data_IF_452540402702
#
_entry.id   IF_452540402702
#
_cell.length_a   1.000
_cell.length_b   1.000
_cell.length_c   1.000
_cell.angle_alpha   90.00
_cell.angle_beta   90.00
_cell.angle_gamma   90.00
#
_symmetry.space_group_name_H-M   'P 1'
#
loop_
_entity.id
_entity.type
_entity.pdbx_description
1 polymer ?
#
# COMPACT_ATOMS: atom_id res chain seq x y z
N UNK A 1 -10.48 34.29 26.36
CA UNK A 1 -11.06 33.12 27.84
C UNK A 1 -11.82 31.99 27.01
N UNK A 2 -10.73 31.00 27.11
CA UNK A 2 -11.34 29.79 26.76
C UNK A 2 -11.38 28.72 27.92
N UNK A 3 -12.84 28.35 27.65
CA UNK A 3 -14.12 27.43 28.74
C UNK A 3 -13.31 26.16 28.43
N UNK A 4 -12.14 25.67 28.84
CA UNK A 4 -12.44 24.67 29.14
C UNK A 4 -13.30 23.57 29.19
N UNK A 5 -14.66 23.46 28.86
CA UNK A 5 -15.62 22.00 29.24
C UNK A 5 -15.10 20.90 29.35
N UNK A 6 -14.61 20.64 30.18
CA UNK A 6 -14.48 19.08 30.63
C UNK A 6 -15.85 18.49 30.08
N UNK A 7 -15.65 17.51 28.45
CA UNK A 7 -16.54 16.76 28.23
C UNK A 7 -15.95 15.45 29.43
N UNK A 8 -16.99 15.26 30.05
CA UNK A 8 -17.31 14.39 30.69
C UNK A 8 -17.26 12.63 29.84
N UNK A 9 -15.89 11.77 30.16
CA UNK A 9 -16.03 10.68 29.71
C UNK A 9 -16.67 9.93 28.92
N UNK A 10 -17.12 10.08 27.61
CA UNK A 10 -18.15 9.23 26.81
C UNK A 10 -18.24 8.28 26.62
N UNK A 11 -17.49 6.95 27.84
CA UNK A 11 -17.46 5.81 28.14
C UNK A 11 -19.36 4.71 27.64
N UNK A 12 -19.28 4.08 26.80
CA UNK A 12 -19.66 3.12 26.51
C UNK A 12 -20.16 2.47 27.66
N UNK A 13 -20.77 2.07 28.89
CA UNK A 13 -21.41 0.82 29.63
C UNK A 13 -21.51 -0.22 29.04
N UNK A 14 -20.58 -1.26 28.52
CA UNK A 14 -20.91 -2.22 28.11
C UNK A 14 -22.09 -3.37 29.18
N UNK A 15 -22.60 -2.77 30.00
CA UNK A 15 -23.42 -3.37 30.36
C UNK A 15 -24.64 -2.08 30.69
N UNK A 16 -25.47 -1.78 29.27
CA UNK A 16 -26.38 -3.12 29.57
C UNK A 16 -26.84 -3.39 27.54
N UNK A 17 -26.16 -5.01 27.36
CA UNK A 17 -26.36 -5.02 26.08
C UNK A 17 -27.53 -5.68 26.29
N UNK A 18 -28.34 -5.10 25.13
CA UNK A 18 -29.69 -5.33 25.70
C UNK A 18 -30.34 -4.61 26.76
N UNK A 19 -30.94 -4.11 26.96
CA UNK A 19 -32.13 -3.50 27.67
C UNK A 19 -33.56 -2.89 27.03
N UNK A 20 -33.19 -3.29 25.65
CA UNK A 20 -34.33 -3.15 24.10
C UNK A 20 -35.31 -3.17 25.13
N UNK A 21 -36.70 -2.11 24.44
CA UNK A 21 -37.97 -2.25 25.22
C UNK A 21 -38.75 -3.14 24.68
N UNK A 22 -39.00 -4.49 25.29
CA UNK A 22 -39.52 -5.55 24.92
C UNK A 22 -40.67 -5.34 25.51
N UNK A 23 -41.77 -4.13 25.10
CA UNK A 23 -42.99 -4.36 25.36
C UNK A 23 -43.26 -3.28 24.32
N UNK A 24 -43.92 -4.01 23.46
CA UNK A 24 -45.58 -3.28 22.73
C UNK A 24 -46.00 -4.72 22.03
N UNK A 25 -46.97 -5.10 22.03
CA UNK A 25 -47.83 -6.01 21.73
C UNK A 25 -47.30 -7.56 21.45
N UNK A 26 -48.20 -8.50 21.77
CA UNK A 26 -47.97 -9.92 21.73
C UNK A 26 -48.45 -10.62 20.29
N UNK A 27 -49.09 -9.57 19.35
CA UNK A 27 -49.47 -10.20 18.05
C UNK A 27 -48.98 -9.51 16.75
N UNK A 28 -48.08 -8.76 16.61
CA UNK A 28 -46.89 -8.49 15.36
C UNK A 28 -45.88 -8.26 15.41
N UNK A 29 -44.83 -9.77 15.23
CA UNK A 29 -43.58 -9.09 15.29
C UNK A 29 -42.83 -9.65 13.52
N UNK A 30 -43.15 -8.45 12.90
CA UNK A 30 -43.05 -8.44 12.02
C UNK A 30 -41.60 -6.83 11.73
N UNK A 31 -40.68 -7.50 11.10
CA UNK A 31 -39.75 -6.56 10.81
C UNK A 31 -38.61 -6.41 12.29
N UNK A 32 -38.45 -6.81 13.34
CA UNK A 32 -37.37 -6.85 14.00
C UNK A 32 -37.12 -8.24 14.57
N UNK A 33 -35.68 -8.54 15.27
CA UNK A 33 -35.53 -9.96 15.50
C UNK A 33 -35.11 -9.36 17.11
N UNK A 34 -35.79 -10.16 18.24
CA UNK A 34 -35.64 -9.88 19.67
C UNK A 34 -34.47 -10.95 19.69
N UNK A 35 -32.96 -10.84 20.44
CA UNK A 35 -32.22 -11.22 21.11
C UNK A 35 -32.78 -11.26 22.22
N UNK A 36 -31.89 -12.65 22.58
CA UNK A 36 -31.58 -13.25 23.86
C UNK A 36 -31.26 -12.37 24.97
N UNK A 37 -31.75 -12.50 25.71
CA UNK A 37 -32.67 -13.23 26.41
C UNK A 37 -34.05 -12.88 26.48
N UNK A 38 -34.57 -11.58 25.99
CA UNK A 38 -35.74 -11.20 25.44
C UNK A 38 -36.83 -12.47 24.88
N UNK A 39 -37.98 -12.31 24.87
CA UNK A 39 -39.06 -13.26 24.13
C UNK A 39 -40.01 -12.34 23.47
N UNK A 40 -39.78 -13.11 22.66
CA UNK A 40 -41.30 -12.00 21.56
C UNK A 40 -42.69 -11.97 22.64
N UNK A 41 -43.21 -13.68 23.16
CA UNK A 41 -43.86 -13.64 24.35
C UNK A 41 -43.48 -14.31 25.38
N UNK A 42 -44.53 -13.72 26.49
CA UNK A 42 -44.39 -14.12 27.97
C UNK A 42 -45.14 -14.26 27.90
N UNK A 43 -45.57 -14.34 29.54
CA UNK A 43 -46.31 -14.41 30.63
C UNK A 43 -46.99 -12.95 30.94
N UNK A 44 -45.77 -11.67 30.80
CA UNK A 44 -45.67 -10.24 31.18
C UNK A 44 -45.48 -9.57 29.65
N UNK A 45 -46.28 -10.21 28.48
CA UNK A 45 -46.41 -9.33 27.40
C UNK A 45 -47.25 -8.39 27.61
N UNK A 46 -48.30 -8.55 28.08
CA UNK A 46 -49.11 -7.48 28.60
C UNK A 46 -48.93 -5.97 29.63
N UNK A 47 -47.86 -6.39 30.29
CA UNK A 47 -47.65 -5.15 30.99
C UNK A 47 -47.53 -3.64 30.87
N UNK A 48 -47.89 -3.12 29.69
CA UNK A 48 -48.24 -2.44 29.49
C UNK A 48 -49.02 -2.13 28.68
N UNK A 49 -50.00 -2.80 28.18
CA UNK A 49 -51.07 -2.09 27.82
C UNK A 49 -52.20 -1.55 28.54
N UNK A 50 -52.66 -0.62 28.10
CA UNK A 50 -53.85 -0.06 28.19
C UNK A 50 -55.59 -0.67 28.82
N UNK A 51 -55.92 -0.78 29.94
CA UNK A 51 -56.82 -1.59 30.06
C UNK A 51 -57.96 -0.68 29.73
N UNK A 52 -58.09 0.73 30.08
CA UNK A 52 -58.93 1.50 29.09
C UNK A 52 -58.00 2.01 28.28
N UNK A 53 -59.10 2.74 26.43
CA UNK A 53 -58.39 3.98 25.93
C UNK A 53 -58.35 5.49 26.41
N UNK A 54 -59.32 5.27 26.99
CA UNK A 54 -59.54 6.66 27.67
C UNK A 54 -58.99 7.08 28.53
N UNK A 55 -57.96 6.58 29.02
CA UNK A 55 -57.27 6.46 30.54
C UNK A 55 -56.26 7.49 30.34
N UNK A 56 -55.78 8.55 28.64
CA UNK A 56 -55.03 8.66 28.29
C UNK A 56 -55.39 10.57 28.56
N UNK A 57 -56.75 10.69 28.74
CA UNK A 57 -57.29 11.74 28.56
C UNK A 57 -56.73 12.61 30.22
N UNK A 58 -56.98 12.15 30.95
CA UNK A 58 -56.81 12.49 32.18
C UNK A 58 -55.65 12.64 33.16
N UNK A 59 -54.67 12.25 32.15
CA UNK A 59 -52.98 11.46 32.41
C UNK A 59 -52.31 13.35 32.27
N UNK A 60 -51.29 12.97 33.39
CA UNK A 60 -50.37 13.79 33.62
C UNK A 60 -49.03 13.82 34.04
N UNK A 61 -48.01 14.16 33.24
CA UNK A 61 -46.83 13.82 33.26
C UNK A 61 -46.04 13.99 34.84
N UNK A 62 -46.05 13.26 35.23
CA UNK A 62 -45.61 12.65 37.07
C UNK A 62 -44.36 11.96 37.05
N UNK A 63 -43.14 12.62 37.72
CA UNK A 63 -42.08 11.77 37.87
C UNK A 63 -42.30 10.28 38.82
N UNK A 64 -41.47 9.08 38.10
CA UNK A 64 -41.67 8.28 38.93
C UNK A 64 -41.12 7.95 40.74
N UNK A 65 -42.01 8.12 41.72
CA UNK A 65 -41.31 8.02 42.75
C UNK A 65 -40.37 7.19 42.81
N UNK A 66 -39.19 7.42 43.50
CA UNK A 66 -38.39 6.18 44.32
C UNK A 66 -38.89 5.26 45.23
N UNK A 67 -40.01 5.51 45.95
CA UNK A 67 -40.77 4.38 46.87
C UNK A 67 -41.58 3.29 46.20
N UNK A 68 -42.34 3.37 44.82
CA UNK A 68 -42.55 2.41 43.74
C UNK A 68 -41.76 1.31 43.68
N UNK A 69 -40.02 1.69 43.85
CA UNK A 69 -39.86 0.60 43.65
C UNK A 69 -39.64 -0.73 44.76
N UNK A 70 -40.26 -0.70 45.98
CA UNK A 70 -39.98 -1.11 46.73
C UNK A 70 -41.61 -1.70 47.52
N UNK A 71 -42.50 -1.08 47.07
CA UNK A 71 -43.86 -1.41 47.47
C UNK A 71 -45.11 -0.79 46.39
N UNK A 72 -45.67 -0.78 46.10
CA UNK A 72 -46.74 -0.79 44.71
C UNK A 72 -47.98 -0.85 44.47
N UNK A 73 -48.63 -0.32 45.32
CA UNK A 73 -50.03 -0.60 45.63
C UNK A 73 -50.90 -0.15 44.94
N UNK A 74 -51.63 -0.53 43.75
CA UNK A 74 -52.71 0.11 42.58
C UNK A 74 -53.75 -0.13 43.04
N UNK A 75 -54.56 0.36 43.49
CA UNK A 75 -55.99 -0.16 44.32
C UNK A 75 -57.20 0.68 42.94
N UNK A 76 -57.03 0.83 42.29
CA UNK A 76 -57.53 0.80 41.23
C UNK A 76 -57.10 0.78 39.59
N UNK A 77 -58.16 -0.24 38.59
CA UNK A 77 -57.58 0.25 37.08
C UNK A 77 -57.16 1.50 36.55
N UNK A 78 -57.67 2.87 37.14
CA UNK A 78 -57.38 3.83 36.91
C UNK A 78 -56.17 4.36 36.70
N UNK A 79 -55.55 4.12 38.31
CA UNK A 79 -54.28 4.12 38.41
C UNK A 79 -52.89 3.25 38.23
N UNK A 80 -53.41 2.05 38.07
CA UNK A 80 -52.93 1.07 37.29
C UNK A 80 -52.07 1.64 35.38
N UNK A 81 -53.56 2.00 34.74
CA UNK A 81 -53.00 2.91 33.43
C UNK A 81 -52.28 3.73 33.98
N UNK A 82 -52.78 5.03 34.36
CA UNK A 82 -51.99 5.99 35.03
C UNK A 82 -50.19 5.74 35.14
N UNK A 83 -49.91 4.32 35.72
CA UNK A 83 -48.78 4.41 36.03
C UNK A 83 -48.42 3.90 34.74
N UNK A 84 -48.74 2.97 34.01
CA UNK A 84 -48.78 2.62 32.64
C UNK A 84 -47.88 3.62 31.90
N UNK A 85 -48.52 4.73 31.68
CA UNK A 85 -48.64 5.15 31.14
C UNK A 85 -46.89 6.38 31.54
N UNK A 86 -46.76 6.51 32.89
CA UNK A 86 -45.46 7.40 33.59
C UNK A 86 -44.41 6.16 33.03
N UNK A 87 -44.66 4.51 32.96
CA UNK A 87 -43.27 4.00 32.38
C UNK A 87 -42.96 4.44 31.40
N UNK A 88 -44.02 4.03 30.28
CA UNK A 88 -44.01 4.67 28.95
C UNK A 88 -43.48 6.30 28.70
N UNK A 89 -43.82 6.79 29.32
CA UNK A 89 -43.66 8.48 29.57
C UNK A 89 -41.80 8.72 29.38
N UNK A 90 -41.17 7.98 30.99
CA UNK A 90 -39.97 7.41 31.26
C UNK A 90 -39.16 7.17 30.29
N UNK A 91 -39.46 5.82 29.75
CA UNK A 91 -39.10 5.23 29.16
C UNK A 91 -38.88 6.00 27.57
N UNK A 92 -39.70 6.70 26.72
CA UNK A 92 -39.89 7.51 26.29
C UNK A 92 -38.28 8.54 26.23
N UNK A 93 -38.45 9.32 27.77
CA UNK A 93 -37.60 10.09 27.93
C UNK A 93 -36.44 10.02 28.14
N UNK A 94 -36.07 8.48 28.40
CA UNK A 94 -34.67 8.28 28.42
C UNK A 94 -34.22 7.79 27.13
N UNK A 95 -34.97 6.99 26.13
CA UNK A 95 -34.76 6.69 24.43
C UNK A 95 -34.13 8.05 23.88
N UNK A 96 -34.73 9.19 24.09
CA UNK A 96 -34.76 10.46 24.07
C UNK A 96 -33.34 11.20 24.19
N UNK A 97 -32.66 10.57 25.88
CA UNK A 97 -31.81 11.22 26.26
C UNK A 97 -30.37 10.39 25.73
N UNK A 98 -30.87 9.04 25.52
CA UNK A 98 -29.61 7.75 24.95
C UNK A 98 -29.84 8.46 23.40
N UNK A 99 -30.32 8.66 22.99
CA UNK A 99 -30.14 9.23 21.09
C UNK A 99 -29.26 10.64 21.05
N UNK A 100 -29.37 11.39 22.07
CA UNK A 100 -28.49 12.34 22.29
C UNK A 100 -27.54 11.88 22.79
N UNK A 101 -27.38 11.35 23.56
CA UNK A 101 -25.98 11.24 24.56
C UNK A 101 -25.29 9.87 23.32
N UNK A 102 -25.76 9.20 22.60
CA UNK A 102 -25.12 8.53 21.25
C UNK A 102 -24.73 9.05 20.39
N UNK A 103 -25.34 10.02 19.77
CA UNK A 103 -24.80 10.64 18.80
C UNK A 103 -23.68 10.54 17.96
N UNK A 104 -22.55 10.73 18.38
CA UNK A 104 -21.54 11.03 18.38
C UNK A 104 -20.90 9.28 18.04
N UNK A 105 -21.44 8.18 18.03
CA UNK A 105 -21.02 6.89 18.37
C UNK A 105 -21.03 6.41 16.64
N UNK A 106 -20.12 6.16 16.21
CA UNK A 106 -19.74 5.02 14.66
C UNK A 106 -20.89 3.99 15.24
N UNK A 107 -21.54 3.42 15.74
CA UNK A 107 -22.41 2.07 16.07
C UNK A 107 -23.83 2.81 16.43
N UNK A 108 -23.93 4.37 15.98
CA UNK A 108 -25.67 4.88 16.13
C UNK A 108 -26.42 4.08 15.74
N UNK A 109 -26.43 4.12 14.32
CA UNK A 109 -27.13 3.49 13.84
C UNK A 109 -27.76 2.11 14.07
N UNK A 110 -26.78 1.48 14.24
CA UNK A 110 -27.11 -0.11 14.42
C UNK A 110 -27.93 -0.43 15.69
N UNK A 111 -27.92 0.78 16.98
CA UNK A 111 -28.40 0.75 17.99
C UNK A 111 -29.72 1.20 17.87
N UNK A 112 -30.12 2.44 17.40
CA UNK A 112 -31.22 3.04 17.22
C UNK A 112 -32.33 2.35 16.33
N UNK A 113 -31.60 2.14 15.12
CA UNK A 113 -32.71 1.08 13.91
C UNK A 113 -33.43 0.25 14.84
N UNK A 114 -33.49 -0.23 15.14
CA UNK A 114 -34.66 -1.64 16.01
C UNK A 114 -35.19 -0.81 16.81
N UNK A 115 -35.09 0.66 17.69
CA UNK A 115 -35.67 1.42 18.03
C UNK A 115 -36.81 1.85 17.52
N UNK A 116 -36.09 2.69 16.36
CA UNK A 116 -37.38 3.81 15.51
C UNK A 116 -38.47 2.57 14.87
N UNK A 117 -37.99 1.15 14.66
CA UNK A 117 -38.73 0.88 13.76
C UNK A 117 -39.98 -0.09 14.87
N UNK A 118 -39.30 -0.26 16.37
CA UNK A 118 -40.16 -0.72 17.20
C UNK A 118 -41.04 0.54 17.78
N UNK A 119 -40.89 1.62 17.65
CA UNK A 119 -41.86 3.19 17.97
C UNK A 119 -42.47 3.27 16.99
N UNK A 120 -41.84 3.04 15.83
CA UNK A 120 -42.82 3.44 14.80
C UNK A 120 -43.94 2.27 13.70
N UNK A 121 -43.72 1.24 14.13
CA UNK A 121 -44.39 0.27 14.20
C UNK A 121 -45.41 -0.26 15.34
N UNK A 122 -45.05 -0.59 16.25
CA UNK A 122 -45.80 -1.11 17.65
C UNK A 122 -46.69 0.10 18.43
N UNK A 123 -45.75 1.11 18.74
CA UNK A 123 -46.14 2.55 19.52
C UNK A 123 -47.42 3.05 18.47
N UNK A 124 -48.84 2.89 17.79
CA UNK A 124 -49.94 3.77 17.55
C UNK A 124 -50.25 5.12 18.43
N UNK A 125 -49.77 6.14 17.09
CA UNK A 125 -49.71 7.56 17.95
C UNK A 125 -50.94 7.65 18.99
N UNK A 126 -52.49 6.95 18.24
CA UNK A 126 -53.87 7.10 18.45
C UNK A 126 -53.98 6.91 19.92
N UNK A 127 -53.55 6.06 20.67
CA UNK A 127 -53.53 5.57 22.09
C UNK A 127 -52.32 6.54 23.08
N UNK A 128 -51.82 7.53 22.48
CA UNK A 128 -51.52 8.21 23.46
C UNK A 128 -52.02 9.69 24.13
N UNK A 129 -51.81 10.45 25.33
CA UNK A 129 -51.73 11.72 25.41
C UNK A 129 -51.03 12.51 24.28
N UNK A 130 -51.46 13.71 24.21
CA UNK A 130 -51.01 14.43 23.38
C UNK A 130 -49.88 14.92 23.62
N UNK A 131 -49.01 14.93 24.87
CA UNK A 131 -47.93 15.20 25.86
C UNK A 131 -46.81 14.39 24.94
N UNK A 132 -47.18 12.82 24.62
CA UNK A 132 -46.42 11.60 24.53
C UNK A 132 -46.27 11.74 23.05
N UNK A 133 -47.44 12.18 22.48
CA UNK A 133 -47.41 12.12 21.37
C UNK A 133 -46.36 13.44 20.22
N UNK A 134 -46.24 14.35 21.30
CA UNK A 134 -44.83 15.28 20.63
C UNK A 134 -43.42 14.50 20.81
N UNK A 135 -43.31 14.02 21.89
CA UNK A 135 -42.38 13.18 22.33
C UNK A 135 -41.72 11.73 21.36
N UNK A 136 -43.03 11.80 21.51
CA UNK A 136 -42.69 10.31 20.42
C UNK A 136 -42.05 11.08 18.90
N UNK A 137 -43.08 11.81 18.36
CA UNK A 137 -42.38 12.28 17.12
C UNK A 137 -41.20 12.91 17.00
N UNK A 138 -40.76 13.82 18.25
CA UNK A 138 -39.41 14.20 17.87
C UNK A 138 -38.20 13.28 18.97
N UNK A 139 -38.29 11.87 19.04
CA UNK A 139 -37.96 10.99 18.96
C UNK A 139 -37.35 10.81 17.41
N UNK A 140 -38.33 10.13 17.04
CA UNK A 140 -38.43 9.57 15.47
C UNK A 140 -37.35 10.23 14.63
N UNK A 141 -37.48 11.97 14.47
CA UNK A 141 -36.85 12.89 14.10
C UNK A 141 -35.10 12.99 14.29
N UNK A 142 -35.38 12.71 15.42
CA UNK A 142 -33.98 12.98 16.43
C UNK A 142 -33.06 11.58 15.73
N UNK A 143 -33.61 10.37 16.22
CA UNK A 143 -32.82 9.64 15.79
C UNK A 143 -32.70 9.18 14.08
N UNK A 144 -33.51 10.02 13.17
CA UNK A 144 -33.44 9.95 11.56
C UNK A 144 -31.99 10.83 11.30
N UNK A 145 -32.71 11.75 12.24
CA UNK A 145 -31.56 13.02 11.70
C UNK A 145 -30.15 12.91 12.54
N UNK A 146 -29.84 11.93 13.64
CA UNK A 146 -28.90 11.66 13.40
C UNK A 146 -27.88 10.09 13.32
N UNK A 147 -28.48 10.56 12.34
CA UNK A 147 -28.47 8.76 11.11
C UNK A 147 -27.19 9.19 10.53
N UNK A 148 -25.99 9.37 10.76
CA UNK A 148 -24.81 9.48 10.01
C UNK A 148 -23.86 9.10 8.87
N UNK A 149 -23.63 8.90 7.82
CA UNK A 149 -23.27 7.62 6.38
C UNK A 149 -22.12 7.49 7.17
N UNK A 150 -21.84 6.17 7.43
CA UNK A 150 -20.70 5.29 7.86
C UNK A 150 -19.53 5.12 6.73
N UNK A 151 -18.36 5.50 7.09
CA UNK A 151 -17.31 5.01 6.15
C UNK A 151 -16.43 3.63 7.06
N UNK A 152 -16.39 3.12 5.91
CA UNK A 152 -15.33 2.04 6.17
C UNK A 152 -14.70 1.48 7.55
N UNK A 153 -14.12 0.94 8.01
CA UNK A 153 -13.60 0.99 9.15
C UNK A 153 -12.32 0.56 8.26
N UNK A 154 -11.19 1.27 8.40
CA UNK A 154 -9.85 1.56 7.95
C UNK A 154 -9.14 1.06 9.26
N UNK A 155 -8.61 -0.37 8.71
CA UNK A 155 -7.51 -0.56 10.46
C UNK A 155 -6.21 0.43 10.08
N UNK A 156 -5.63 0.98 11.27
CA UNK A 156 -4.56 1.65 11.03
C UNK A 156 -2.97 1.08 9.94
N UNK A 157 -2.90 1.55 8.58
CA UNK A 157 -1.71 1.17 8.43
C UNK A 157 -0.31 1.60 8.57
N UNK A 158 0.35 0.44 9.25
CA UNK A 158 1.65 0.83 10.10
C UNK A 158 2.56 1.51 8.81
N UNK A 159 3.10 2.37 9.06
CA UNK A 159 4.36 3.42 7.72
C UNK A 159 5.19 2.28 7.37
N UNK A 160 5.36 2.72 6.38
CA UNK A 160 6.56 1.83 5.80
C UNK A 160 7.77 1.89 6.41
N UNK A 161 8.71 0.96 6.53
CA UNK A 161 10.33 1.13 7.01
C UNK A 161 11.00 1.50 6.07
N UNK A 162 11.64 2.62 6.94
CA UNK A 162 12.57 3.14 5.60
C UNK A 162 13.45 2.70 5.29
N UNK A 163 14.08 2.59 3.65
CA UNK A 163 15.56 1.96 3.12
C UNK A 163 16.80 2.12 3.98
N UNK A 164 17.75 0.81 4.45
CA UNK A 164 18.83 0.86 5.26
C UNK A 164 19.41 1.77 4.11
N UNK A 165 20.15 3.11 5.01
CA UNK A 165 21.07 3.52 4.11
C UNK A 165 22.53 3.22 4.72
N UNK A 166 23.55 3.01 3.16
CA UNK A 166 24.98 2.42 3.91
C UNK A 166 25.89 3.65 3.50
N UNK A 167 27.17 3.25 4.45
CA UNK A 167 27.99 4.41 4.63
C UNK A 167 28.89 4.27 3.27
N UNK A 168 28.99 5.32 2.61
CA UNK A 168 30.25 4.76 1.04
C UNK A 168 31.57 4.55 1.90
N UNK A 169 32.67 4.27 0.96
CA UNK A 169 33.76 3.95 1.80
C UNK A 169 34.39 4.89 1.06
N UNK A 170 34.47 6.21 1.64
CA UNK A 170 35.74 7.27 0.48
C UNK A 170 37.12 7.30 1.23
N UNK A 171 37.97 7.14 0.30
CA UNK A 171 39.35 7.26 0.24
C UNK A 171 39.91 8.30 -0.18
N UNK A 172 40.73 8.99 0.35
CA UNK A 172 41.05 10.70 -0.06
C UNK A 172 42.45 9.81 -0.96
N UNK A 173 42.11 9.99 -1.83
CA UNK A 173 43.25 9.81 -3.30
C UNK A 173 44.60 11.38 -3.32
N UNK A 174 45.56 10.99 -2.49
CA UNK A 174 46.56 12.21 -2.41
C UNK A 174 47.55 11.51 -3.73
N UNK A 175 47.29 10.71 -4.85
CA UNK A 175 48.23 10.66 -5.90
C UNK A 175 47.64 10.22 -6.72
N UNK A 176 48.01 10.44 -7.72
CA UNK A 176 46.93 9.98 -8.97
C UNK A 176 47.76 9.33 -10.19
N UNK A 177 47.28 7.88 -10.27
CA UNK A 177 48.11 7.32 -10.91
C UNK A 177 48.95 5.63 -10.32
N UNK A 178 48.56 5.53 -8.85
CA UNK A 178 49.17 4.71 -8.25
C UNK A 178 48.23 3.97 -7.77
N UNK A 179 47.74 2.66 -8.24
CA UNK A 179 47.12 1.76 -7.56
C UNK A 179 47.50 1.31 -6.32
N UNK A 180 45.98 1.91 -5.37
CA UNK A 180 46.43 1.17 -3.37
C UNK A 180 45.46 0.12 -3.19
N UNK A 181 46.00 -0.03 -2.15
CA UNK A 181 45.50 -1.39 -1.92
C UNK A 181 45.96 -3.03 -2.23
N UNK A 182 47.15 -2.84 -3.06
CA UNK A 182 48.41 -3.98 -3.21
C UNK A 182 49.12 -4.37 -2.21
N UNK A 183 48.87 -5.12 -1.57
CA UNK A 183 50.75 -6.16 -0.78
C UNK A 183 51.51 -5.77 -1.45
N UNK A 184 52.57 -5.49 -0.81
CA UNK A 184 53.86 -5.23 -1.35
C UNK A 184 53.98 -6.21 -2.52
N UNK A 185 54.30 -7.32 -2.25
CA UNK A 185 54.73 -8.44 -2.64
C UNK A 185 53.96 -8.86 -4.25
N UNK A 186 52.45 -8.57 -4.18
CA UNK A 186 51.81 -8.48 -5.26
C UNK A 186 52.17 -7.06 -6.53
N UNK A 187 52.25 -6.17 -6.11
CA UNK A 187 53.19 -4.58 -6.31
C UNK A 187 54.63 -5.01 -7.13
N UNK A 188 55.50 -5.81 -6.38
CA UNK A 188 56.55 -6.50 -6.87
C UNK A 188 56.34 -7.50 -8.12
N UNK A 189 55.78 -8.43 -7.84
CA UNK A 189 55.31 -9.29 -9.18
C UNK A 189 54.50 -8.38 -10.14
N UNK A 190 53.71 -7.80 -10.06
CA UNK A 190 54.02 -6.70 -11.39
C UNK A 190 54.28 -5.51 -12.22
N UNK A 191 55.59 -5.47 -10.96
CA UNK A 191 56.68 -4.73 -11.80
C UNK A 191 57.64 -5.54 -12.81
N UNK A 192 57.87 -6.41 -11.85
CA UNK A 192 58.58 -7.99 -12.73
C UNK A 192 58.11 -7.95 -14.14
N UNK A 193 56.65 -8.48 -13.95
CA UNK A 193 56.08 -8.75 -15.22
C UNK A 193 56.01 -7.55 -15.76
N UNK A 194 56.07 -6.24 -15.51
CA UNK A 194 56.21 -5.59 -16.38
C UNK A 194 57.49 -4.81 -17.33
N UNK A 195 58.17 -5.40 -16.22
CA UNK A 195 59.95 -5.42 -17.02
C UNK A 195 60.17 -6.34 -18.29
N UNK A 196 59.65 -7.79 -17.49
CA UNK A 196 59.63 -8.85 -18.30
C UNK A 196 59.33 -8.24 -20.03
N UNK A 197 57.64 -8.14 -20.13
CA UNK A 197 57.25 -7.84 -21.05
C UNK A 197 57.43 -6.69 -21.75
N UNK A 198 57.98 -5.71 -21.48
CA UNK A 198 59.14 -4.64 -21.78
C UNK A 198 60.10 -4.97 -22.79
N UNK A 199 60.87 -5.68 -22.25
CA UNK A 199 62.19 -6.15 -22.48
C UNK A 199 61.90 -7.39 -23.89
N UNK A 200 60.84 -8.46 -23.63
CA UNK A 200 60.94 -9.29 -24.68
C UNK A 200 59.97 -8.36 -25.70
N UNK A 201 59.10 -7.89 -25.48
CA UNK A 201 58.58 -7.11 -27.02
C UNK A 201 59.68 -5.94 -27.45
N UNK A 202 60.64 -5.57 -26.64
CA UNK A 202 61.48 -4.80 -27.45
C UNK A 202 62.49 -5.69 -28.17
N UNK A 203 63.39 -7.08 -27.56
CA UNK A 203 63.90 -7.89 -28.34
C UNK A 203 63.93 -8.59 -29.97
N UNK A 204 62.08 -8.78 -29.70
CA UNK A 204 61.04 -9.18 -30.72
C UNK A 204 61.25 -8.07 -31.37
N UNK A 205 61.08 -6.93 -31.37
CA UNK A 205 60.96 -5.63 -32.22
C UNK A 205 62.42 -5.80 -33.46
N UNK A 206 63.39 -5.71 -32.48
CA UNK A 206 65.06 -5.72 -32.76
C UNK A 206 65.15 -6.92 -33.88
N UNK A 207 64.56 -7.97 -33.24
CA UNK A 207 64.80 -10.01 -34.34
C UNK A 207 64.21 -9.06 -35.74
N UNK A 208 62.79 -8.77 -35.39
CA UNK A 208 62.06 -8.27 -37.16
C UNK A 208 62.63 -7.59 -38.02
N UNK A 209 63.05 -5.88 -37.37
CA UNK A 209 64.38 -5.31 -37.71
C UNK A 209 65.19 -5.81 -38.77
N UNK A 210 66.15 -6.84 -38.22
CA UNK A 210 67.41 -7.35 -38.28
C UNK A 210 66.63 -8.23 -39.53
N UNK A 211 65.98 -8.88 -38.94
CA UNK A 211 65.84 -9.89 -40.25
C UNK A 211 65.06 -9.25 -41.78
N UNK A 212 63.83 -8.06 -41.60
CA UNK A 212 63.86 -7.17 -42.66
C UNK A 212 65.10 -6.75 -43.58
N UNK A 213 66.00 -6.48 -42.59
CA UNK A 213 67.20 -6.13 -43.00
C UNK A 213 67.99 -6.85 -44.15
N UNK A 214 68.37 -7.93 -43.52
CA UNK A 214 68.92 -9.24 -43.76
C UNK A 214 68.35 -9.83 -45.18
N UNK A 215 66.97 -9.82 -45.17
CA UNK A 215 66.02 -10.04 -46.73
C UNK A 215 66.37 -9.21 -47.61
N UNK A 216 66.05 -7.91 -47.28
CA UNK A 216 66.46 -7.01 -48.81
C UNK A 216 67.93 -6.92 -49.08
N UNK A 217 68.73 -7.04 -48.19
CA UNK A 217 70.09 -7.65 -48.72
C UNK A 217 70.46 -8.57 -49.62
N UNK A 218 69.81 -10.01 -48.71
CA UNK A 218 70.09 -10.85 -49.75
C UNK A 218 69.20 -10.88 -51.16
N UNK A 219 68.15 -10.05 -51.00
CA UNK A 219 67.77 -9.95 -52.18
C UNK A 219 68.41 -9.04 -53.09
N UNK A 220 68.66 -7.88 -52.80
CA UNK A 220 70.13 -7.21 -53.30
C UNK A 220 71.00 -7.76 -53.86
N UNK A 221 71.82 -8.64 -53.30
CA UNK A 221 72.83 -9.03 -53.55
C UNK A 221 72.60 -10.32 -54.89
N UNK A 222 70.85 -10.71 -54.91
CA UNK A 222 70.63 -11.40 -55.41
C UNK A 222 70.40 -11.10 -57.20
N UNK A 223 69.59 -10.21 -56.99
CA UNK A 223 69.15 -9.30 -57.85
C UNK A 223 70.34 -8.57 -58.82
N UNK A 224 71.72 -8.16 -58.12
CA UNK A 224 73.00 -7.89 -58.76
C UNK A 224 73.42 -8.67 -59.53
N UNK A 225 74.10 -10.02 -58.81
CA UNK A 225 74.22 -10.88 -59.30
C UNK A 225 73.64 -11.53 -60.88
N UNK A 226 72.49 -11.61 -60.61
CA UNK A 226 71.61 -11.87 -61.91
C UNK A 226 71.68 -10.62 -62.88
N UNK A 227 71.39 -9.57 -62.40
CA UNK A 227 71.84 -8.44 -63.67
C UNK A 227 73.16 -8.71 -64.34
N UNK A 228 74.38 -8.70 -63.86
CA UNK A 228 75.83 -9.37 -63.52
C UNK A 228 75.64 -10.09 -64.92
N UNK A 229 75.36 -11.79 -64.59
CA UNK A 229 74.91 -12.45 -65.18
C UNK A 229 74.76 -11.98 -66.62
N UNK A 230 73.35 -11.56 -66.65
CA UNK A 230 72.61 -11.19 -67.89
C UNK A 230 73.27 -10.53 -68.81
N UNK A 231 73.59 -9.81 -68.00
CA UNK A 231 74.64 -8.51 -68.51
C UNK A 231 75.67 -9.34 -69.41
N UNK A 232 76.79 -10.23 -68.65
CA UNK A 232 77.60 -10.96 -69.70
C UNK A 232 76.81 -11.87 -70.39
N UNK A 233 75.87 -12.66 -70.27
CA UNK A 233 75.04 -13.45 -71.65
C UNK A 233 74.94 -12.92 -72.94
N UNK A 234 74.13 -11.86 -72.66
CA UNK A 234 74.31 -10.74 -73.57
C UNK A 234 75.24 -9.80 -74.25
N UNK A 235 76.64 -9.39 -73.86
CA UNK A 235 77.50 -9.54 -74.82
C UNK A 235 78.25 -11.20 -75.57
N UNK A 236 78.52 -11.91 -74.50
CA UNK A 236 78.72 -12.92 -75.01
C UNK A 236 77.48 -14.01 -76.46
N UNK A 237 76.51 -13.14 -76.49
CA UNK A 237 75.45 -13.52 -77.58
C UNK A 237 75.79 -12.38 -78.71
N UNK A 238 75.91 -11.34 -78.10
CA UNK A 238 75.97 -10.33 -78.96
C UNK A 238 77.71 -10.45 -79.90
N UNK A 239 79.00 -10.36 -78.87
CA UNK A 239 79.88 -11.51 -79.82
C UNK A 239 79.56 -12.05 -81.12
N UNK A 240 78.97 -13.56 -80.57
CA UNK A 240 78.91 -14.47 -81.28
C UNK A 240 77.68 -14.41 -82.70
N UNK A 241 77.03 -13.12 -82.50
CA UNK A 241 75.79 -12.39 -83.88
C UNK A 241 76.86 -11.94 -84.49
N UNK A 242 78.14 -11.24 -83.83
CA UNK A 242 79.07 -10.62 -85.06
C UNK A 242 79.50 -11.66 -85.72
N UNK A 243 80.13 -12.52 -85.22
CA UNK A 243 81.47 -13.69 -85.53
C UNK A 243 80.22 -14.10 -86.90
N UNK A 244 79.19 -14.61 -86.62
CA UNK A 244 77.82 -15.21 -87.64
C UNK A 244 78.29 -14.22 -88.76
N UNK A 245 77.81 -12.80 -88.21
CA UNK A 245 77.85 -11.71 -89.79
C UNK A 245 78.65 -11.34 -90.43
N UNK A 246 79.91 -11.67 -89.80
CA UNK A 246 81.68 -11.49 -90.57
C UNK A 246 81.82 -12.88 -91.46
N UNK A 247 81.70 -13.80 -90.56
CA UNK A 247 81.83 -15.23 -91.32
C UNK A 247 80.67 -15.52 -92.64
N UNK A 248 79.09 -14.99 -92.60
CA UNK A 248 78.79 -15.03 -93.49
C UNK A 248 78.96 -13.67 -94.70
N UNK A 249 79.33 -12.69 -94.30
CA UNK A 249 80.05 -11.83 -95.07
C UNK A 249 81.41 -11.90 -96.24
N UNK A 250 82.06 -12.66 -94.93
CA UNK A 250 83.67 -13.31 -95.64
C UNK A 250 82.72 -14.40 -96.52
N UNK A 251 81.60 -15.42 -96.71
CA UNK A 251 81.58 -16.40 -97.57
C UNK A 251 80.64 -15.65 -98.69
N UNK A 252 80.13 -14.66 -98.76
CA UNK A 252 79.74 -13.85 -99.27
C UNK A 252 80.57 -13.07 -100.97
N UNK A 253 81.58 -12.69 -99.80
CA UNK A 253 82.90 -12.38 -100.92
C UNK A 253 83.59 -13.50 -101.49
N UNK A 254 83.54 -14.92 -100.84
CA UNK A 254 84.34 -15.91 -101.70
C UNK A 254 83.49 -16.27 -102.76
N UNK A 255 82.41 -15.82 -103.16
CA UNK A 255 81.46 -16.64 -104.09
C UNK A 255 81.56 -15.60 -105.47
N UNK A 256 82.30 -14.39 -105.08
CA UNK A 256 82.37 -13.42 -106.27
C UNK A 256 83.95 -13.86 -106.60
#
# INVERSE_FOLDING_TARGET
>A
MSSLMWRTPQAYPPEPRQKHIGVICPDRVEGYAVVPPFRPSGKHSDLLLLSNPEAHRDWRKTPLPLSAAQHLELSSESHRDQHRLRCVSTGLDLVKRCSLLYQDLPSYTQVFTPIHTLLSRHLPAEDLPEVLHTLHSEILETIVTAATPRSALIFEKKKPIPLKLLTPKIVEILDYGKKRGSTREERERERLKHKYKKEFKGALREIRKDSRFLAREKLSDVMHKDFERKRKVKELLGSLATQEGEWKALKRRKKK
#
